data_IF_345771155586
#
_entry.id   IF_345771155586
#
_cell.length_a   1.000
_cell.length_b   1.000
_cell.length_c   1.000
_cell.angle_alpha   90.00
_cell.angle_beta   90.00
_cell.angle_gamma   90.00
#
_symmetry.space_group_name_H-M   'P 1'
#
loop_
_entity.id
_entity.type
_entity.pdbx_description
1 polymer ?
#
# COMPACT_ATOMS: atom_id res chain seq x y z
N UNK A 1 2.16 19.40 -6.96
CA UNK A 1 1.83 17.63 -6.74
C UNK A 1 1.53 17.29 -8.36
N UNK A 2 1.70 16.29 -8.20
CA UNK A 2 1.86 15.25 -9.89
C UNK A 2 0.66 15.47 -9.67
N UNK A 3 0.56 15.09 -11.72
CA UNK A 3 -0.84 15.23 -12.21
C UNK A 3 -0.80 14.37 -12.54
N UNK A 4 -2.07 13.66 -12.57
CA UNK A 4 -3.06 12.44 -12.55
C UNK A 4 -1.63 11.35 -13.77
N UNK A 5 -1.78 12.09 -15.03
CA UNK A 5 -0.99 11.75 -15.79
C UNK A 5 0.56 11.40 -15.37
N UNK A 6 1.35 11.78 -14.93
CA UNK A 6 2.37 11.66 -14.43
C UNK A 6 2.73 9.95 -13.61
N UNK A 7 1.30 10.15 -12.33
CA UNK A 7 1.03 9.34 -11.33
C UNK A 7 1.17 7.98 -12.09
N UNK A 8 0.11 7.41 -13.63
CA UNK A 8 -0.58 6.72 -14.31
C UNK A 8 1.12 6.20 -14.85
N UNK A 9 1.79 7.28 -15.48
CA UNK A 9 3.03 6.48 -15.47
C UNK A 9 4.23 6.20 -14.47
N UNK A 10 3.73 6.47 -13.38
CA UNK A 10 5.09 5.74 -12.23
C UNK A 10 4.13 4.81 -12.48
N UNK A 11 3.26 4.65 -12.23
CA UNK A 11 2.53 3.12 -11.82
C UNK A 11 2.89 2.13 -13.23
N UNK A 12 2.89 2.46 -14.36
CA UNK A 12 3.55 1.86 -15.45
C UNK A 12 4.69 1.17 -15.14
N UNK A 13 5.73 2.49 -14.94
CA UNK A 13 7.00 2.62 -14.62
C UNK A 13 7.75 1.30 -13.89
N UNK A 14 7.14 1.28 -12.48
CA UNK A 14 7.04 0.52 -11.35
C UNK A 14 6.26 -1.21 -12.20
N UNK A 15 6.04 -1.27 -13.35
CA UNK A 15 5.65 -2.47 -13.14
C UNK A 15 4.22 -2.98 -12.89
N UNK A 16 3.26 -1.99 -12.39
CA UNK A 16 1.96 -2.62 -12.00
C UNK A 16 0.77 -3.16 -13.36
N UNK A 17 -0.21 -3.49 -12.65
CA UNK A 17 -1.01 -4.00 -13.57
C UNK A 17 -1.99 -3.34 -13.49
N UNK A 18 -1.88 -1.83 -14.57
CA UNK A 18 -2.75 -1.20 -13.98
C UNK A 18 -4.33 -1.34 -14.55
N UNK A 19 -4.88 -2.22 -15.64
CA UNK A 19 -6.33 -2.61 -15.28
C UNK A 19 -6.89 -3.20 -13.80
N UNK A 20 -6.01 -4.22 -13.51
CA UNK A 20 -6.40 -4.68 -12.81
C UNK A 20 -6.21 -3.56 -11.35
N UNK A 21 -5.70 -3.07 -11.29
CA UNK A 21 -5.45 -1.60 -10.64
C UNK A 21 -6.86 -0.74 -10.64
N UNK A 22 -6.87 -0.35 -11.77
CA UNK A 22 -8.22 0.51 -12.24
C UNK A 22 -9.07 0.08 -11.34
N UNK A 23 -9.25 -1.45 -11.23
CA UNK A 23 -10.50 -2.30 -11.06
C UNK A 23 -10.85 -2.51 -9.33
N UNK A 24 -9.81 -2.28 -8.28
CA UNK A 24 -9.50 -2.38 -7.11
C UNK A 24 -10.35 -0.46 -6.85
N UNK A 25 -9.51 0.14 -7.44
CA UNK A 25 -10.51 2.18 -7.34
C UNK A 25 -11.41 2.19 -7.61
N UNK A 26 -11.96 1.84 -8.83
CA UNK A 26 -13.01 1.93 -9.15
C UNK A 26 -14.62 1.91 -7.42
N UNK A 27 -14.29 0.92 -6.76
CA UNK A 27 -15.25 0.96 -5.83
C UNK A 27 -14.62 2.06 -4.69
N UNK A 28 -13.37 2.56 -4.86
CA UNK A 28 -13.13 3.49 -3.24
C UNK A 28 -14.25 4.92 -3.75
N UNK A 29 -14.45 5.49 -4.36
CA UNK A 29 -15.19 6.67 -4.56
C UNK A 29 -16.52 6.72 -3.69
N UNK A 30 -17.12 5.55 -3.86
CA UNK A 30 -18.36 4.93 -3.41
C UNK A 30 -18.08 4.80 -1.82
N UNK A 31 -17.43 4.05 -1.90
CA UNK A 31 -16.82 3.68 0.05
C UNK A 31 -16.79 4.81 0.60
N UNK A 32 -15.67 6.18 0.07
CA UNK A 32 -15.49 7.10 0.89
C UNK A 32 -16.59 7.85 0.90
N UNK A 33 -17.40 8.12 -0.01
CA UNK A 33 -18.48 9.02 0.62
C UNK A 33 -19.35 8.77 1.59
N UNK A 34 -19.54 7.25 1.29
CA UNK A 34 -20.81 6.54 2.22
C UNK A 34 -19.79 6.39 3.34
N UNK A 35 -18.33 5.94 3.65
CA UNK A 35 -18.05 5.94 5.54
C UNK A 35 -17.71 7.35 5.53
N UNK A 36 -16.48 8.08 4.93
CA UNK A 36 -16.04 9.30 5.65
C UNK A 36 -16.85 10.83 5.19
N UNK A 37 -17.51 10.44 4.10
CA UNK A 37 -18.29 12.25 3.45
C UNK A 37 -19.72 12.20 4.40
N UNK A 38 -20.36 11.19 4.75
CA UNK A 38 -21.74 10.72 4.94
C UNK A 38 -21.96 11.67 6.47
N UNK A 39 -20.79 11.28 7.36
CA UNK A 39 -20.59 11.79 8.74
C UNK A 39 -20.91 13.23 9.19
N UNK A 40 -21.76 13.26 10.01
CA UNK A 40 -21.91 14.41 10.69
C UNK A 40 -20.82 15.08 11.63
N UNK A 41 -20.91 16.27 12.34
CA UNK A 41 -19.72 16.93 12.86
C UNK A 41 -18.24 16.71 13.16
N UNK A 42 -17.39 16.16 11.56
CA UNK A 42 -16.34 15.88 11.71
C UNK A 42 -15.37 17.14 11.78
N UNK A 43 -14.41 16.99 12.49
CA UNK A 43 -13.70 18.25 12.88
C UNK A 43 -12.61 18.70 11.12
N UNK A 44 -12.68 19.70 11.23
CA UNK A 44 -11.97 20.55 10.25
C UNK A 44 -10.70 20.13 9.58
N UNK A 45 -9.50 19.49 10.58
CA UNK A 45 -8.30 18.95 10.91
C UNK A 45 -8.91 17.86 10.11
N UNK A 46 -9.56 16.93 9.86
CA UNK A 46 -9.87 15.50 9.48
C UNK A 46 -9.38 15.85 7.56
N UNK A 47 -9.56 17.11 7.57
CA UNK A 47 -10.16 17.22 5.73
C UNK A 47 -8.23 16.78 4.98
N UNK A 48 -6.87 17.08 5.44
CA UNK A 48 -5.63 16.50 5.78
C UNK A 48 -6.26 15.24 5.34
N UNK A 49 -6.43 13.86 6.40
CA UNK A 49 -6.45 12.59 5.87
C UNK A 49 -7.64 11.79 5.31
N UNK A 50 -8.61 12.49 4.77
CA UNK A 50 -9.58 12.68 3.90
C UNK A 50 -9.06 12.95 2.71
N UNK A 51 -8.21 14.20 2.75
CA UNK A 51 -7.02 14.26 0.98
C UNK A 51 -6.48 13.10 0.88
N UNK A 52 -5.63 12.29 1.81
CA UNK A 52 -4.51 11.38 1.63
C UNK A 52 -5.61 10.31 1.61
N UNK A 53 -6.86 9.77 2.02
CA UNK A 53 -7.28 8.84 1.62
C UNK A 53 -7.93 8.47 0.16
N UNK A 54 -8.45 9.75 -0.05
CA UNK A 54 -8.86 10.22 -1.40
C UNK A 54 -7.31 9.94 -2.78
N UNK A 55 -6.24 10.17 -2.13
CA UNK A 55 -4.86 10.05 -3.42
C UNK A 55 -4.28 9.11 -2.47
N UNK A 56 -5.16 7.75 -2.48
CA UNK A 56 -3.75 6.88 -1.45
C UNK A 56 -2.74 6.55 -2.40
N UNK A 57 -2.72 6.26 -3.87
CA UNK A 57 -2.07 5.51 -4.59
C UNK A 57 -1.33 6.16 -5.77
N UNK A 58 -1.87 7.63 -5.11
CA UNK A 58 -1.27 9.09 -6.00
C UNK A 58 -0.28 9.62 -5.19
N UNK A 59 -0.29 10.91 -4.58
CA UNK A 59 0.74 11.80 -3.89
C UNK A 59 1.70 11.01 -3.62
N UNK A 60 1.18 10.12 -2.69
CA UNK A 60 2.55 9.80 -1.35
C UNK A 60 3.37 8.91 -2.27
N UNK A 61 3.12 7.20 -2.94
CA UNK A 61 3.58 7.25 -3.91
C UNK A 61 4.56 7.96 -5.26
N UNK A 62 4.42 8.48 -5.47
CA UNK A 62 4.58 9.83 -6.05
C UNK A 62 6.03 10.34 -5.75
N UNK A 63 5.83 11.15 -4.78
CA UNK A 63 7.20 11.01 -3.83
C UNK A 63 8.07 10.26 -3.24
N UNK A 64 7.48 9.10 -3.24
CA UNK A 64 8.22 7.52 -2.99
C UNK A 64 9.21 7.27 -4.13
N UNK A 65 8.82 7.10 -5.08
CA UNK A 65 9.84 7.29 -6.60
C UNK A 65 10.08 8.26 -6.53
N UNK A 66 9.69 9.57 -6.95
CA UNK A 66 10.72 10.45 -6.82
C UNK A 66 12.13 10.11 -5.66
N UNK A 67 11.74 10.06 -4.40
CA UNK A 67 13.18 9.81 -3.57
C UNK A 67 14.23 8.30 -4.00
N UNK A 68 13.12 7.37 -4.87
CA UNK A 68 14.17 6.17 -5.46
C UNK A 68 15.08 6.85 -6.58
N UNK A 69 14.67 7.42 -6.85
CA UNK A 69 14.83 8.03 -8.19
C UNK A 69 16.52 8.82 -7.64
N UNK A 70 16.33 9.46 -6.94
CA UNK A 70 17.34 10.08 -5.87
C UNK A 70 18.64 9.30 -5.02
N UNK A 71 18.27 8.17 -5.44
CA UNK A 71 19.13 6.81 -4.76
C UNK A 71 18.40 6.67 -3.10
N UNK A 72 17.01 6.83 -2.52
CA UNK A 72 16.66 6.53 -1.30
C UNK A 72 15.93 5.12 -1.42
N UNK A 73 16.25 4.93 -0.61
CA UNK A 73 15.76 3.52 0.11
C UNK A 73 14.29 2.96 0.89
N UNK A 74 13.79 2.51 0.19
CA UNK A 74 12.41 2.41 0.76
C UNK A 74 12.29 0.90 0.76
N UNK A 75 11.86 0.51 2.55
CA UNK A 75 11.79 -0.67 3.10
C UNK A 75 9.95 -0.86 3.88
N UNK A 76 9.34 -2.23 2.68
CA UNK A 76 8.22 -2.72 3.62
C UNK A 76 7.71 -2.96 4.62
N UNK A 77 6.80 -3.42 5.86
CA UNK A 77 7.15 -3.52 6.81
C UNK A 77 5.93 -4.01 7.31
N UNK A 78 5.53 -5.40 7.69
CA UNK A 78 4.27 -6.11 8.29
C UNK A 78 4.41 -5.72 10.07
N UNK A 79 5.37 -5.40 10.26
CA UNK A 79 4.86 -5.39 11.96
C UNK A 79 5.89 -4.19 13.12
N UNK A 80 5.09 -3.48 14.11
CA UNK A 80 5.33 -2.38 14.68
C UNK A 80 6.77 -2.50 15.87
N UNK A 81 7.00 -4.09 15.30
CA UNK A 81 8.64 -4.38 16.32
C UNK A 81 9.67 -4.20 15.14
N UNK A 82 9.66 -4.20 14.08
CA UNK A 82 10.33 -3.59 13.24
C UNK A 82 10.78 -2.17 13.37
N UNK A 83 12.02 -2.10 13.61
CA UNK A 83 12.80 -0.70 14.25
C UNK A 83 13.14 0.22 13.41
N UNK A 84 11.67 1.17 13.01
CA UNK A 84 11.51 2.63 12.24
C UNK A 84 12.79 3.00 12.47
N UNK A 85 13.17 3.80 13.70
CA UNK A 85 14.13 4.88 14.06
C UNK A 85 14.87 4.35 13.53
N UNK A 86 15.83 3.25 13.31
CA UNK A 86 16.84 2.89 13.00
C UNK A 86 17.17 2.91 11.07
N UNK A 87 15.84 2.76 10.43
CA UNK A 87 15.79 2.98 8.75
C UNK A 87 15.72 4.17 8.42
N UNK A 88 15.15 5.12 9.62
CA UNK A 88 14.80 6.66 9.36
C UNK A 88 16.44 7.16 9.46
N UNK A 89 17.44 6.84 10.93
CA UNK A 89 18.62 7.58 10.92
C UNK A 89 19.54 6.77 9.96
N UNK A 90 19.12 6.20 8.81
CA UNK A 90 19.80 5.61 7.82
C UNK A 90 19.60 6.72 6.43
N UNK A 91 18.45 7.46 6.75
CA UNK A 91 17.70 8.15 5.42
C UNK A 91 16.73 7.29 4.81
N UNK A 92 16.35 6.45 5.31
CA UNK A 92 15.43 5.57 4.66
C UNK A 92 13.80 5.74 5.09
N UNK A 93 12.93 5.19 3.98
CA UNK A 93 11.53 5.52 4.67
C UNK A 93 11.07 4.31 4.68
N UNK A 94 9.95 3.97 5.68
CA UNK A 94 9.40 2.81 5.71
C UNK A 94 7.81 2.58 5.35
N UNK A 95 7.45 1.65 4.93
CA UNK A 95 6.11 1.51 4.69
C UNK A 95 5.18 0.63 4.85
N UNK A 96 4.19 0.66 5.83
CA UNK A 96 3.71 -0.10 6.47
C UNK A 96 2.95 -0.84 5.12
N UNK A 97 3.22 -2.50 5.10
CA UNK A 97 2.42 -3.03 4.28
C UNK A 97 1.43 -4.58 4.55
N UNK A 98 0.41 -4.30 5.59
CA UNK A 98 -0.29 -4.87 6.00
C UNK A 98 -1.41 -4.84 5.51
N UNK A 99 -2.06 -5.97 4.35
CA UNK A 99 -3.19 -5.59 3.47
C UNK A 99 -4.50 -5.81 4.78
N UNK A 100 -5.55 -4.97 3.58
CA UNK A 100 -7.19 -4.84 4.54
C UNK A 100 -7.92 -4.88 3.83
N UNK A 101 -7.79 -5.30 2.22
CA UNK A 101 -8.93 -5.72 1.44
C UNK A 101 -9.26 -6.68 0.95
N UNK A 102 -10.18 -7.15 0.37
CA UNK A 102 -10.43 -8.59 -0.11
C UNK A 102 -10.15 -9.06 -1.33
N UNK A 103 -10.43 -7.44 -2.07
CA UNK A 103 -9.73 -7.85 -3.81
C UNK A 103 -8.19 -8.40 -3.90
N UNK A 104 -7.70 -8.21 -2.81
CA UNK A 104 -6.04 -9.08 -2.95
C UNK A 104 -6.18 -10.18 -2.24
N UNK A 105 -7.12 -11.33 -1.85
CA UNK A 105 -7.10 -12.39 -0.76
C UNK A 105 -7.27 -13.27 -2.08
N UNK A 106 -7.91 -13.25 -3.34
CA UNK A 106 -7.91 -14.23 -4.05
C UNK A 106 -6.46 -14.53 -5.12
N UNK A 107 -5.41 -13.35 -4.66
CA UNK A 107 -4.11 -13.12 -5.29
C UNK A 107 -3.17 -14.00 -4.30
N UNK A 108 -3.32 -13.80 -3.16
CA UNK A 108 -2.75 -14.22 -2.14
C UNK A 108 -3.29 -16.07 -1.97
N UNK A 109 -4.31 -16.51 -1.99
CA UNK A 109 -5.14 -17.73 -2.02
C UNK A 109 -4.23 -18.37 -3.31
N UNK A 110 -3.93 -17.82 -4.11
CA UNK A 110 -2.63 -18.27 -5.38
C UNK A 110 -1.68 -19.19 -4.74
N UNK A 111 -0.74 -18.97 -3.91
CA UNK A 111 0.10 -19.54 -3.41
C UNK A 111 0.07 -20.12 -1.79
N UNK A 112 -1.12 -19.39 -1.16
CA UNK A 112 -1.34 -19.43 0.36
C UNK A 112 -2.43 -20.63 0.78
N UNK A 113 -2.94 -21.30 1.64
CA UNK A 113 -3.86 -22.15 2.21
C UNK A 113 -5.02 -20.83 2.33
N UNK A 114 -6.29 -21.44 2.23
CA UNK A 114 -7.32 -20.74 1.94
C UNK A 114 -7.66 -19.90 3.13
N UNK A 115 -7.24 -21.49 4.45
CA UNK A 115 -7.72 -20.49 6.00
C UNK A 115 -6.16 -20.59 6.64
N UNK A 116 -5.61 -19.47 5.55
CA UNK A 116 -4.76 -18.16 6.47
C UNK A 116 -5.16 -17.13 6.58
N UNK A 117 -4.61 -16.39 7.88
CA UNK A 117 -5.29 -15.32 8.00
C UNK A 117 -4.87 -14.02 7.07
N UNK A 118 -6.54 -13.42 7.04
CA UNK A 118 -6.49 -12.51 5.38
C UNK A 118 -5.64 -11.38 5.33
N UNK A 119 -4.96 -10.69 6.57
CA UNK A 119 -3.78 -9.66 6.17
C UNK A 119 -2.85 -10.47 5.48
N UNK A 120 -2.48 -11.86 5.53
CA UNK A 120 -1.43 -12.06 4.93
C UNK A 120 -1.24 -12.32 3.96
N UNK A 121 -2.77 -13.24 3.04
CA UNK A 121 -3.21 -13.17 2.03
C UNK A 121 -3.59 -12.09 1.19
N UNK A 122 -4.45 -10.91 1.67
CA UNK A 122 -4.30 -9.00 1.14
C UNK A 122 -2.47 -8.86 1.16
N UNK A 123 -2.45 -8.80 1.59
CA UNK A 123 -0.54 -8.33 1.95
C UNK A 123 -0.25 -8.92 0.45
N UNK A 124 0.06 -10.37 0.15
CA UNK A 124 0.70 -10.95 -0.59
C UNK A 124 0.14 -11.04 -1.74
N UNK A 125 -1.01 -11.34 -1.79
CA UNK A 125 -2.03 -10.70 -3.29
C UNK A 125 -1.63 -9.19 -3.73
N UNK A 126 -1.50 -8.53 -3.27
CA UNK A 126 -1.84 -7.09 -3.47
C UNK A 126 -0.37 -6.72 -3.88
N UNK A 127 1.19 -7.64 -3.92
CA UNK A 127 2.23 -7.51 -4.33
C UNK A 127 1.79 -8.52 -5.62
N UNK A 128 1.43 -9.62 -5.67
CA UNK A 128 1.35 -10.77 -6.87
C UNK A 128 0.53 -10.24 -7.96
N UNK A 129 -0.55 -9.80 -7.50
CA UNK A 129 -1.42 -9.35 -8.41
C UNK A 129 -0.68 -7.37 -9.20
N UNK A 130 0.27 -6.85 -8.40
CA UNK A 130 0.90 -5.59 -8.65
C UNK A 130 -0.20 -4.71 -8.44
N UNK A 131 -0.66 -4.84 -7.63
CA UNK A 131 -1.87 -3.37 -7.99
C UNK A 131 -1.40 -2.42 -6.42
N UNK A 132 -0.81 -2.80 -6.01
CA UNK A 132 0.04 -1.96 -4.60
C UNK A 132 1.12 -1.29 -5.11
N UNK A 133 0.87 0.60 -5.43
CA UNK A 133 2.23 1.03 -5.82
C UNK A 133 3.27 0.88 -4.45
N UNK A 134 2.64 0.72 -3.21
CA UNK A 134 3.72 0.89 -2.49
C UNK A 134 4.32 -0.29 -2.16
N UNK A 135 3.58 -1.84 -2.56
CA UNK A 135 4.48 -3.05 -2.62
C UNK A 135 4.94 -2.91 -3.66
N UNK A 136 4.78 -2.49 -4.72
CA UNK A 136 6.08 -2.22 -6.20
C UNK A 136 7.26 -0.98 -6.04
N UNK A 137 7.03 -0.26 -4.79
CA UNK A 137 8.48 0.48 -5.01
C UNK A 137 9.37 0.00 -3.69
N UNK A 138 8.65 -1.32 -2.85
CA UNK A 138 9.71 -1.14 -1.21
C UNK A 138 10.95 -2.05 -2.23
N UNK A 139 12.15 -1.56 -1.79
CA UNK A 139 13.48 -2.51 -2.21
C UNK A 139 13.31 -3.34 -1.51
N UNK A 140 13.32 -3.47 -0.27
CA UNK A 140 12.96 -4.50 0.68
C UNK A 140 11.79 -4.71 1.51
N UNK A 141 11.41 -5.89 1.77
CA UNK A 141 10.69 -6.55 3.45
C UNK A 141 10.88 -6.86 4.52
N UNK A 142 10.83 -6.42 5.05
CA UNK A 142 11.09 -7.00 6.75
C UNK A 142 10.10 -7.71 7.22
N UNK A 143 10.53 -8.78 7.16
CA UNK A 143 9.96 -10.24 7.43
C UNK A 143 9.95 -10.30 9.31
N UNK A 144 9.28 -10.41 9.78
CA UNK A 144 8.69 -11.07 11.71
C UNK A 144 8.46 -12.09 11.98
N UNK A 145 9.31 -12.64 12.38
CA UNK A 145 8.88 -14.30 13.72
C UNK A 145 7.55 -14.32 14.56
N UNK A 146 6.33 -13.16 13.89
CA UNK A 146 6.09 -13.49 15.06
C UNK A 146 4.43 -14.83 15.04
N UNK A 147 3.82 -14.52 14.16
CA UNK A 147 2.64 -15.77 13.61
C UNK A 147 3.02 -16.95 12.67
N UNK A 148 2.93 -17.74 12.80
CA UNK A 148 3.00 -18.89 12.19
C UNK A 148 2.87 -18.38 10.52
N UNK A 149 1.76 -17.76 10.52
CA UNK A 149 1.02 -17.72 8.60
C UNK A 149 2.44 -16.68 8.76
N UNK A 150 3.00 -15.51 9.47
CA UNK A 150 3.63 -14.55 8.62
C UNK A 150 5.39 -15.17 8.53
N UNK A 151 5.66 -16.00 9.57
CA UNK A 151 6.75 -16.52 9.40
C UNK A 151 7.07 -17.66 8.08
N UNK A 152 5.74 -18.19 7.63
CA UNK A 152 6.15 -19.22 6.85
C UNK A 152 5.74 -18.36 5.12
N UNK A 153 5.15 -17.60 4.74
CA UNK A 153 4.50 -16.30 3.91
C UNK A 153 5.64 -16.13 3.38
#
# INVERSE_FOLDING_TARGET
MATYQEIRQMWADIGMDLEKHDEFLNSFPMVFKEILLSQQNRPQKMNYFSNVVKTVHGQRPYELYEFKQKGGKIFGTYCVYVPDEVLCALGAVTTGLCGGDEFWVPGGESVLPRNTCALIKSSLGSRLDRTSPFCQLADMYIGETTCDGKKKA
#
